data_IF_107404036295
#
_entry.id   IF_107404036295
#
_cell.length_a   1.000
_cell.length_b   1.000
_cell.length_c   1.000
_cell.angle_alpha   90.00
_cell.angle_beta   90.00
_cell.angle_gamma   90.00
#
_symmetry.space_group_name_H-M   'P 1'
#
loop_
_entity.id
_entity.type
_entity.pdbx_description
1 polymer ?
#
# COMPACT_ATOMS: atom_id res chain seq x y z
N UNK A 1 10.15 -22.08 -16.56
CA UNK A 1 10.04 -21.87 -14.77
C UNK A 1 8.90 -21.48 -14.56
N UNK A 2 8.10 -21.76 -14.04
CA UNK A 2 6.64 -21.27 -13.31
C UNK A 2 7.55 -20.62 -11.91
N UNK A 3 6.89 -19.63 -12.14
CA UNK A 3 7.48 -18.13 -10.29
C UNK A 3 5.74 -18.49 -10.06
N UNK A 4 6.29 -19.54 -9.11
CA UNK A 4 4.63 -19.09 -8.02
C UNK A 4 4.56 -17.78 -7.50
N UNK A 5 3.13 -16.98 -7.68
CA UNK A 5 2.47 -15.78 -7.80
C UNK A 5 2.53 -16.04 -6.13
N UNK A 6 3.70 -15.89 -5.11
CA UNK A 6 3.24 -15.40 -3.82
C UNK A 6 2.18 -14.08 -3.30
N UNK A 7 1.08 -14.26 -2.90
CA UNK A 7 0.36 -13.41 -2.86
C UNK A 7 0.61 -13.04 -1.30
N UNK A 8 0.96 -12.09 -0.56
CA UNK A 8 1.39 -11.70 0.88
C UNK A 8 0.25 -12.16 1.66
N UNK A 9 0.37 -12.57 2.44
CA UNK A 9 -1.26 -12.62 3.02
C UNK A 9 -1.76 -11.02 4.28
N UNK A 10 -3.40 -10.88 3.72
CA UNK A 10 -3.31 -9.45 4.34
C UNK A 10 -3.29 -9.50 5.48
N UNK A 11 -3.03 -10.06 6.51
CA UNK A 11 -3.00 -9.53 8.51
C UNK A 11 -1.11 -9.22 8.07
N UNK A 12 -0.18 -9.90 7.34
CA UNK A 12 0.75 -9.17 7.15
C UNK A 12 1.04 -7.87 7.04
N UNK A 13 0.52 -7.78 5.02
CA UNK A 13 0.25 -6.48 5.05
C UNK A 13 -0.33 -5.03 5.83
N UNK A 14 -1.55 -5.43 6.08
CA UNK A 14 -2.11 -5.04 7.33
C UNK A 14 -1.06 -4.73 8.72
N UNK A 15 -0.56 -5.04 8.87
CA UNK A 15 0.42 -5.21 10.14
C UNK A 15 1.67 -4.59 9.43
N UNK A 16 1.79 -4.55 8.66
CA UNK A 16 3.14 -4.14 7.97
C UNK A 16 2.72 -2.20 7.53
N UNK A 17 1.81 -2.10 7.00
CA UNK A 17 1.02 -0.74 7.00
C UNK A 17 0.69 0.25 8.29
N UNK A 18 0.31 -0.07 8.84
CA UNK A 18 0.14 0.44 10.17
C UNK A 18 1.43 0.27 10.71
N UNK A 19 2.18 0.19 10.63
CA UNK A 19 4.22 0.44 11.05
C UNK A 19 4.76 1.53 9.94
N UNK A 20 4.20 1.27 8.80
CA UNK A 20 4.82 2.82 7.58
C UNK A 20 4.43 3.30 7.97
N UNK A 21 2.70 3.70 8.49
CA UNK A 21 2.31 4.81 9.03
C UNK A 21 2.84 5.43 10.52
N UNK A 22 2.87 4.79 11.42
CA UNK A 22 3.96 5.01 12.25
C UNK A 22 5.24 5.36 12.16
N UNK A 23 5.59 4.96 11.71
CA UNK A 23 7.59 5.72 11.40
C UNK A 23 7.38 6.91 10.77
N UNK A 24 6.70 6.81 9.85
CA UNK A 24 6.32 8.29 8.87
C UNK A 24 5.22 9.58 9.32
N UNK A 25 4.87 9.37 10.07
CA UNK A 25 3.91 10.41 10.47
C UNK A 25 3.88 10.57 12.68
N UNK A 26 4.20 9.45 12.65
CA UNK A 26 4.29 9.32 14.24
C UNK A 26 3.49 8.84 14.88
N UNK A 27 3.19 8.53 16.45
CA UNK A 27 1.92 7.39 16.35
C UNK A 27 0.67 8.02 17.09
N UNK A 28 1.05 9.08 17.47
CA UNK A 28 -0.15 10.18 17.52
C UNK A 28 -1.56 10.57 16.29
N UNK A 29 -0.21 10.81 15.07
CA UNK A 29 -1.01 11.28 14.19
C UNK A 29 -1.48 10.19 13.49
N UNK A 30 -0.84 8.71 12.95
CA UNK A 30 -1.03 7.60 13.11
C UNK A 30 -2.42 7.05 13.39
N UNK A 31 -2.64 7.53 14.84
CA UNK A 31 -4.20 6.69 15.17
C UNK A 31 -5.30 7.64 14.72
N UNK A 32 -4.95 8.69 15.39
CA UNK A 32 -5.86 9.45 14.34
C UNK A 32 -6.25 9.52 12.93
N UNK A 33 -5.41 9.12 11.95
CA UNK A 33 -5.88 8.68 10.69
C UNK A 33 -6.43 6.96 10.40
N UNK A 34 -5.73 6.33 11.26
CA UNK A 34 -6.62 4.84 11.63
C UNK A 34 -7.54 5.36 11.38
N UNK A 35 -8.09 6.07 13.15
CA UNK A 35 -9.75 5.90 13.43
C UNK A 35 -10.65 6.53 12.66
N UNK A 36 -9.90 7.32 11.98
CA UNK A 36 -11.27 8.18 10.98
C UNK A 36 -11.43 7.80 9.52
N UNK A 37 -10.09 7.08 9.01
CA UNK A 37 -10.34 6.04 7.46
C UNK A 37 -10.36 4.78 7.64
N UNK A 38 -9.89 4.05 8.44
CA UNK A 38 -10.12 2.93 8.46
C UNK A 38 -11.67 2.21 8.93
N UNK A 39 -12.43 2.58 9.03
CA UNK A 39 -13.87 2.53 9.16
C UNK A 39 -14.85 3.29 7.83
N UNK A 40 -14.12 3.80 6.93
CA UNK A 40 -14.99 4.25 5.70
C UNK A 40 -14.26 3.24 4.14
N UNK A 41 -15.61 3.28 3.74
CA UNK A 41 -15.51 2.95 2.25
C UNK A 41 -14.53 4.17 1.48
N UNK A 42 -13.04 3.61 1.50
CA UNK A 42 -12.44 4.51 0.57
C UNK A 42 -12.88 4.30 -0.89
N UNK A 43 -13.11 5.42 -1.73
CA UNK A 43 -13.10 4.84 -3.29
C UNK A 43 -11.58 4.36 -3.77
N UNK A 44 -11.35 3.48 -3.74
CA UNK A 44 -10.17 2.64 -4.80
C UNK A 44 -9.76 3.13 -5.81
N UNK A 45 -11.05 3.64 -6.87
CA UNK A 45 -10.43 4.18 -8.26
C UNK A 45 -10.29 5.22 -8.13
N UNK A 46 -10.98 6.08 -7.48
CA UNK A 46 -10.00 7.61 -7.27
C UNK A 46 -8.61 7.75 -6.31
N UNK A 47 -8.38 6.74 -5.22
CA UNK A 47 -7.38 6.90 -4.54
C UNK A 47 -6.40 6.12 -5.50
N UNK A 48 -6.51 5.26 -6.35
CA UNK A 48 -5.42 4.80 -7.16
C UNK A 48 -5.18 5.68 -8.27
N UNK A 49 -6.14 6.46 -8.93
CA UNK A 49 -6.37 7.42 -10.10
C UNK A 49 -5.16 8.89 -9.42
N UNK A 50 -5.53 9.28 -8.04
CA UNK A 50 -4.63 9.81 -7.34
C UNK A 50 -3.26 9.66 -6.68
N UNK A 51 -2.66 8.63 -6.95
CA UNK A 51 -1.66 7.94 -6.74
C UNK A 51 -0.61 7.49 -7.93
N UNK A 52 -1.58 6.96 -9.10
CA UNK A 52 -0.73 6.30 -10.05
C UNK A 52 -1.14 6.49 -11.53
N UNK A 53 -1.95 7.80 -11.66
CA UNK A 53 -3.17 8.32 -12.63
C UNK A 53 -2.27 8.69 -14.19
N UNK A 54 -0.31 9.24 -13.32
CA UNK A 54 0.30 9.61 -14.15
C UNK A 54 1.06 8.49 -14.37
N UNK A 55 0.82 7.38 -14.03
CA UNK A 55 1.72 6.21 -14.59
C UNK A 55 1.28 4.77 -15.28
N UNK A 56 1.44 4.74 -16.49
CA UNK A 56 1.27 3.36 -17.05
C UNK A 56 1.35 1.97 -16.01
N UNK A 57 0.76 1.39 -16.62
CA UNK A 57 0.12 0.20 -15.98
C UNK A 57 1.86 -0.97 -15.67
N UNK A 58 2.90 -0.62 -16.99
CA UNK A 58 4.09 -0.79 -17.30
C UNK A 58 4.84 -0.17 -15.91
N UNK A 59 5.02 1.17 -16.14
CA UNK A 59 5.87 1.69 -14.84
C UNK A 59 5.86 1.23 -13.65
N UNK A 60 4.46 0.91 -13.57
CA UNK A 60 3.48 0.41 -11.91
C UNK A 60 4.54 -0.58 -11.69
N UNK A 61 4.81 -2.42 -12.80
CA UNK A 61 4.86 -3.16 -12.46
C UNK A 61 6.48 -3.16 -12.49
N UNK A 62 7.16 -2.59 -13.11
CA UNK A 62 8.85 -2.37 -13.35
C UNK A 62 8.86 -1.83 -12.02
N UNK A 63 8.41 -0.85 -11.08
CA UNK A 63 8.87 -0.54 -10.01
C UNK A 63 8.38 -1.06 -8.76
N UNK A 64 7.01 -2.27 -8.81
CA UNK A 64 7.07 -2.86 -7.86
C UNK A 64 7.97 -4.51 -8.26
N UNK A 65 8.51 -5.05 -9.03
CA UNK A 65 9.44 -5.88 -9.39
C UNK A 65 10.97 -5.26 -8.93
N UNK A 66 11.51 -3.78 -9.28
CA UNK A 66 12.50 -3.77 -8.36
C UNK A 66 11.91 -3.62 -6.95
N UNK A 67 11.54 -3.27 -6.22
CA UNK A 67 10.95 -3.48 -5.04
C UNK A 67 11.12 -4.81 -3.87
N UNK A 68 10.55 -5.74 -4.78
CA UNK A 68 10.91 -7.04 -4.78
C UNK A 68 12.51 -7.83 -4.66
N UNK A 69 13.11 -6.69 -5.30
CA UNK A 69 14.72 -7.11 -4.98
C UNK A 69 15.65 -6.38 -4.38
N UNK A 70 15.07 -5.85 -3.49
CA UNK A 70 16.26 -5.35 -1.80
C UNK A 70 15.54 -6.19 -1.26
#
# INVERSE_FOLDING_TARGET
MNQKLVVPQMDAIRTESVKVIIEQLGIAKAAFFCRETMSQSIDYLELKEKMFGEKTAREIYEKIKKNQQR
#
